data_IF_996415867437
#
_entry.id   IF_996415867437
#
_cell.length_a   1.000
_cell.length_b   1.000
_cell.length_c   1.000
_cell.angle_alpha   90.00
_cell.angle_beta   90.00
_cell.angle_gamma   90.00
#
_symmetry.space_group_name_H-M   'P 1'
#
loop_
_entity.id
_entity.type
_entity.pdbx_description
1 polymer ?
#
# COMPACT_ATOMS: atom_id res chain seq x y z
N UNK A 1 -41.85 8.56 54.01
CA UNK A 1 -40.52 7.79 53.29
C UNK A 1 -41.08 7.83 51.77
N UNK A 2 -40.76 8.52 51.45
CA UNK A 2 -40.89 8.76 49.74
C UNK A 2 -39.33 9.31 49.17
N UNK A 3 -38.53 7.91 48.77
CA UNK A 3 -37.15 7.89 47.58
C UNK A 3 -37.18 6.63 47.41
N UNK A 4 -37.71 5.98 46.54
CA UNK A 4 -37.31 5.23 45.94
C UNK A 4 -37.88 4.99 44.51
N UNK A 5 -38.36 6.18 43.97
CA UNK A 5 -39.01 5.87 42.50
C UNK A 5 -38.50 6.86 41.84
N UNK A 6 -36.96 7.40 41.98
CA UNK A 6 -36.46 7.88 41.18
C UNK A 6 -34.93 7.12 40.49
N UNK A 7 -34.63 6.17 41.12
CA UNK A 7 -33.54 5.76 41.07
C UNK A 7 -34.09 3.99 39.76
N UNK A 8 -35.17 3.90 39.70
CA UNK A 8 -35.17 2.80 38.47
C UNK A 8 -35.59 3.31 37.11
N UNK A 9 -35.50 5.05 37.26
CA UNK A 9 -35.74 5.50 35.77
C UNK A 9 -34.30 5.41 34.96
N UNK A 10 -33.11 5.47 35.89
CA UNK A 10 -31.61 5.81 34.97
C UNK A 10 -31.05 4.46 34.78
N UNK A 11 -31.93 2.80 35.02
CA UNK A 11 -31.22 1.84 34.57
C UNK A 11 -32.01 1.76 33.12
N UNK A 12 -32.91 2.07 32.84
CA UNK A 12 -33.62 1.92 31.51
C UNK A 12 -32.93 2.60 30.14
N UNK A 13 -31.52 3.70 30.35
CA UNK A 13 -31.15 3.92 29.45
C UNK A 13 -29.93 3.51 29.27
N UNK A 14 -28.97 2.43 30.10
CA UNK A 14 -27.80 2.15 29.88
C UNK A 14 -28.61 0.96 28.97
N UNK A 15 -29.19 0.48 28.96
CA UNK A 15 -29.66 -0.93 27.93
C UNK A 15 -30.03 -0.24 25.88
N UNK A 16 -30.39 0.85 26.21
CA UNK A 16 -30.58 1.13 24.59
C UNK A 16 -29.75 2.07 23.54
N UNK A 17 -28.68 1.84 24.44
CA UNK A 17 -26.73 1.59 23.39
C UNK A 17 -26.88 0.01 23.05
N UNK A 18 -27.63 -0.77 22.88
CA UNK A 18 -27.95 -0.67 21.06
C UNK A 18 -26.58 -0.80 20.85
N UNK A 19 -25.46 -2.32 20.87
CA UNK A 19 -25.22 -2.90 20.12
C UNK A 19 -25.19 -1.97 18.17
N UNK A 20 -24.46 -1.22 18.00
CA UNK A 20 -23.90 -1.16 17.58
C UNK A 20 -22.65 -2.30 17.41
N UNK A 21 -23.09 -3.55 16.57
CA UNK A 21 -22.76 -4.48 15.52
C UNK A 21 -22.29 -3.81 14.67
N UNK A 22 -20.99 -3.38 14.79
CA UNK A 22 -19.81 -3.23 13.44
C UNK A 22 -20.98 -4.02 12.51
N UNK A 23 -21.36 -3.44 11.58
CA UNK A 23 -22.05 -4.16 10.52
C UNK A 23 -20.57 -4.11 9.97
N UNK A 24 -19.54 -4.77 9.74
CA UNK A 24 -18.42 -5.17 8.73
C UNK A 24 -18.92 -5.98 7.99
N UNK A 25 -19.28 -4.32 6.81
CA UNK A 25 -19.73 -5.00 5.23
C UNK A 25 -18.90 -6.36 5.23
N UNK A 26 -19.87 -7.26 4.86
CA UNK A 26 -19.23 -8.49 3.76
C UNK A 26 -18.50 -7.55 2.94
N UNK A 27 -16.99 -8.05 2.62
CA UNK A 27 -16.55 -7.30 1.39
C UNK A 27 -17.27 -7.00 0.12
N UNK A 28 -17.72 -6.21 -0.04
CA UNK A 28 -18.62 -6.15 -1.51
C UNK A 28 -17.56 -7.34 -2.26
N UNK A 29 -18.03 -8.11 -3.00
CA UNK A 29 -17.71 -8.78 -4.13
C UNK A 29 -16.68 -8.01 -5.22
N UNK A 30 -16.13 -6.83 -5.32
CA UNK A 30 -15.77 -6.39 -6.37
C UNK A 30 -15.00 -7.50 -6.68
N UNK A 31 -14.98 -7.64 -8.31
CA UNK A 31 -14.03 -8.37 -8.88
C UNK A 31 -13.10 -7.48 -9.09
N UNK A 32 -12.03 -7.37 -8.27
CA UNK A 32 -11.24 -6.71 -8.08
C UNK A 32 -9.99 -7.53 -8.79
N UNK A 33 -9.44 -6.62 -10.22
CA UNK A 33 -8.05 -6.98 -11.13
C UNK A 33 -7.05 -5.75 -10.99
N UNK A 34 -6.19 -6.59 -10.51
CA UNK A 34 -4.88 -5.33 -10.69
C UNK A 34 -3.72 -5.90 -11.31
N UNK A 35 -2.73 -4.89 -11.92
CA UNK A 35 -1.81 -4.89 -13.01
C UNK A 35 -0.85 -4.45 -12.87
N UNK A 36 0.60 -5.15 -12.57
CA UNK A 36 1.85 -4.15 -12.37
C UNK A 36 2.03 -3.67 -13.94
N UNK A 37 2.76 -2.26 -13.67
CA UNK A 37 3.44 -2.14 -15.08
C UNK A 37 4.35 -1.39 -14.90
N UNK A 38 5.07 -1.21 -15.92
CA UNK A 38 6.35 -0.30 -15.50
C UNK A 38 7.78 -0.21 -15.13
N UNK A 39 8.01 -1.78 -15.09
CA UNK A 39 9.12 -2.31 -13.94
C UNK A 39 10.65 -2.62 -15.98
N UNK A 40 9.96 -2.63 -17.03
CA UNK A 40 10.95 -3.48 -17.97
C UNK A 40 11.46 -2.88 -18.67
N UNK A 41 11.09 -1.58 -18.97
CA UNK A 41 11.56 -0.29 -20.28
C UNK A 41 10.78 -0.65 -21.19
N UNK A 42 10.09 -1.65 -21.61
CA UNK A 42 9.02 -2.57 -22.33
C UNK A 42 8.35 -1.03 -23.78
N UNK A 43 8.47 -0.14 -23.38
CA UNK A 43 7.25 0.95 -24.06
C UNK A 43 5.79 0.66 -23.77
N UNK A 44 5.58 -0.16 -22.37
CA UNK A 44 4.21 -0.24 -22.35
C UNK A 44 3.30 0.96 -22.05
N UNK A 45 2.30 1.06 -22.13
CA UNK A 45 1.17 2.61 -21.37
C UNK A 45 0.11 1.84 -21.38
N UNK A 46 -0.30 2.64 -20.29
CA UNK A 46 -2.24 2.29 -19.56
C UNK A 46 -2.61 1.65 -21.06
N UNK A 47 -2.97 2.25 -22.10
CA UNK A 47 -3.69 1.96 -23.25
C UNK A 47 -3.52 0.49 -24.02
N UNK A 48 -2.39 -0.15 -23.74
CA UNK A 48 -1.97 -0.95 -24.22
C UNK A 48 -2.72 -2.50 -23.16
N UNK A 49 -3.21 -1.88 -21.89
CA UNK A 49 -3.95 -3.30 -21.44
C UNK A 49 -5.36 -3.04 -21.32
N UNK A 50 -6.23 -3.88 -21.51
CA UNK A 50 -7.49 -4.62 -21.65
C UNK A 50 -8.25 -4.28 -20.43
N UNK A 51 -8.82 -2.80 -20.61
CA UNK A 51 -9.69 -2.50 -19.22
C UNK A 51 -11.53 -3.02 -19.09
N UNK A 52 -11.51 -4.30 -18.68
CA UNK A 52 -13.43 -4.45 -18.48
C UNK A 52 -13.78 -3.31 -17.32
N UNK A 53 -14.50 -3.03 -17.72
CA UNK A 53 -15.57 -2.20 -17.19
C UNK A 53 -16.05 -2.56 -15.37
N UNK A 54 -16.58 -3.89 -15.90
CA UNK A 54 -16.94 -4.61 -15.06
C UNK A 54 -16.50 -5.11 -13.68
N UNK A 55 -15.07 -4.34 -13.50
CA UNK A 55 -14.19 -4.59 -12.69
C UNK A 55 -13.23 -3.51 -12.09
N UNK A 56 -13.08 -3.56 -10.15
CA UNK A 56 -12.27 -2.58 -10.29
C UNK A 56 -10.75 -2.85 -10.23
N UNK A 57 -10.38 -1.80 -11.17
CA UNK A 57 -9.38 -1.98 -11.56
C UNK A 57 -8.21 -1.21 -11.59
N UNK A 58 -7.01 -1.49 -10.66
CA UNK A 58 -5.84 -1.57 -10.19
C UNK A 58 -5.08 -1.50 -10.66
N UNK A 59 -4.46 -0.59 -11.85
CA UNK A 59 -2.47 0.18 -12.15
C UNK A 59 -1.88 -0.35 -10.87
N UNK A 60 -0.54 -1.13 -10.70
CA UNK A 60 0.57 -1.18 -10.03
C UNK A 60 1.19 -0.28 -10.69
N UNK A 61 2.30 0.61 -10.43
CA UNK A 61 3.22 1.14 -11.15
C UNK A 61 4.86 0.34 -10.28
N UNK A 62 5.74 -0.15 -11.19
CA UNK A 62 6.52 -0.85 -11.11
C UNK A 62 8.09 -0.12 -11.35
N UNK A 63 8.50 0.29 -10.54
CA UNK A 63 8.83 0.44 -9.07
C UNK A 63 9.23 1.68 -8.21
N UNK A 64 8.62 1.83 -6.73
CA UNK A 64 9.30 3.30 -6.64
C UNK A 64 9.84 2.37 -5.07
N UNK A 65 11.44 2.96 -5.21
CA UNK A 65 12.74 2.51 -4.69
C UNK A 65 13.20 3.44 -3.50
N UNK A 66 13.45 3.54 -2.52
CA UNK A 66 14.26 3.87 -1.60
C UNK A 66 15.85 3.82 -1.48
N UNK A 67 16.33 4.02 -2.82
CA UNK A 67 17.44 3.95 -3.27
C UNK A 67 17.75 4.62 -4.48
N UNK A 68 19.26 5.17 -4.10
CA UNK A 68 19.61 6.19 -5.49
C UNK A 68 19.85 5.68 -6.47
N UNK A 69 19.01 6.45 -7.42
CA UNK A 69 18.94 6.04 -8.96
C UNK A 69 20.23 6.71 -9.43
N UNK A 70 21.76 5.78 -9.51
CA UNK A 70 22.99 6.23 -9.50
C UNK A 70 23.20 4.46 -10.30
N UNK A 71 24.84 4.40 -11.12
CA UNK A 71 25.01 3.17 -11.30
C UNK A 71 25.73 2.41 -10.21
N UNK A 72 26.28 2.73 -8.62
CA UNK A 72 25.67 2.29 -7.68
C UNK A 72 24.83 2.65 -6.83
N UNK A 73 23.77 2.11 -7.15
CA UNK A 73 22.54 2.45 -5.99
C UNK A 73 22.84 2.17 -4.61
N UNK A 74 22.71 2.96 -3.76
CA UNK A 74 22.55 2.94 -1.98
C UNK A 74 21.07 3.27 -1.22
N UNK A 75 20.85 2.38 -0.18
CA UNK A 75 19.28 2.45 0.74
C UNK A 75 20.00 4.07 1.08
N UNK A 76 18.72 4.97 0.59
CA UNK A 76 18.38 6.02 1.19
C UNK A 76 17.54 6.44 2.53
N UNK A 77 17.48 5.85 3.44
CA UNK A 77 16.37 5.44 4.56
C UNK A 77 15.42 5.68 4.38
N UNK A 78 14.54 4.87 3.67
CA UNK A 78 13.13 5.37 3.10
C UNK A 78 12.70 6.38 2.48
N UNK A 79 13.82 7.50 1.82
CA UNK A 79 13.05 8.49 0.17
C UNK A 79 13.21 7.75 -0.81
N UNK A 80 12.23 7.54 -0.89
CA UNK A 80 11.54 6.82 -2.23
C UNK A 80 11.59 7.86 -3.34
N UNK A 81 11.83 7.57 -4.55
CA UNK A 81 11.99 8.05 -6.01
C UNK A 81 11.13 6.88 -7.11
N UNK A 82 10.76 7.26 -8.20
CA UNK A 82 10.15 6.75 -9.24
C UNK A 82 10.81 5.91 -9.58
N UNK A 83 11.36 4.50 -10.50
CA UNK A 83 12.04 3.55 -11.07
C UNK A 83 11.09 3.31 -11.84
N UNK A 84 9.66 3.21 -12.10
CA UNK A 84 9.24 2.92 -13.28
C UNK A 84 9.40 3.76 -14.40
N UNK A 85 9.08 3.39 -15.78
CA UNK A 85 8.84 3.98 -17.14
C UNK A 85 7.97 5.15 -16.69
N UNK A 86 8.79 6.48 -16.51
CA UNK A 86 8.06 8.35 -15.95
C UNK A 86 7.53 8.57 -17.82
N UNK A 87 8.58 7.75 -18.75
CA UNK A 87 8.08 8.40 -19.85
C UNK A 87 6.44 8.64 -20.48
N UNK A 88 6.49 6.47 -20.55
CA UNK A 88 5.12 6.16 -20.63
C UNK A 88 3.93 6.22 -19.52
N UNK A 89 4.56 6.26 -18.23
CA UNK A 89 3.58 6.38 -17.53
C UNK A 89 3.93 7.72 -16.14
N UNK A 90 3.31 8.79 -16.60
CA UNK A 90 3.53 9.96 -16.77
C UNK A 90 2.37 10.42 -15.77
N UNK A 91 2.19 11.48 -14.77
CA UNK A 91 1.31 12.22 -14.59
C UNK A 91 0.01 12.31 -14.75
N UNK A 92 0.32 13.17 -16.53
CA UNK A 92 -0.97 12.86 -17.30
C UNK A 92 -1.27 11.94 -17.75
N UNK A 93 -0.46 10.59 -18.01
CA UNK A 93 -1.14 9.50 -18.45
C UNK A 93 -2.18 8.86 -17.56
N UNK A 94 -1.56 9.15 -15.82
CA UNK A 94 -2.56 8.48 -15.05
C UNK A 94 -3.57 9.64 -14.64
N UNK A 95 -3.76 10.58 -15.06
CA UNK A 95 -4.81 11.23 -15.17
C UNK A 95 -5.91 11.23 -15.79
N UNK A 96 -5.05 10.88 -17.21
CA UNK A 96 -6.04 10.51 -18.90
C UNK A 96 -6.91 9.29 -18.46
N UNK A 97 -5.97 8.07 -18.08
CA UNK A 97 -7.09 6.96 -17.93
C UNK A 97 -8.08 6.92 -16.88
N UNK A 98 -7.31 7.29 -15.56
CA UNK A 98 -8.85 7.97 -14.61
C UNK A 98 -9.88 8.72 -14.79
N UNK A 99 -9.63 9.38 -15.76
CA UNK A 99 -10.74 10.27 -16.75
C UNK A 99 -11.16 9.63 -17.79
N UNK A 100 -11.27 8.39 -18.35
CA UNK A 100 -11.21 7.65 -19.26
C UNK A 100 -12.02 6.82 -18.96
N UNK A 101 -12.02 5.89 -17.60
CA UNK A 101 -12.13 4.79 -17.11
C UNK A 101 -12.39 4.94 -15.51
N UNK A 102 -13.68 5.08 -15.15
CA UNK A 102 -13.78 6.01 -13.73
C UNK A 102 -13.59 4.85 -12.71
N UNK A 103 -13.66 3.69 -13.53
CA UNK A 103 -13.73 2.45 -12.12
C UNK A 103 -11.95 1.74 -11.99
N UNK A 104 -11.05 2.54 -12.55
CA UNK A 104 -9.21 3.01 -12.73
C UNK A 104 -8.88 3.02 -11.43
N UNK A 105 -8.37 2.84 -10.54
CA UNK A 105 -7.29 3.27 -9.68
C UNK A 105 -5.73 2.98 -10.27
N UNK A 106 -4.84 3.53 -9.74
CA UNK A 106 -3.51 3.76 -9.69
C UNK A 106 -2.61 3.82 -8.45
N UNK A 107 -1.91 2.89 -8.38
CA UNK A 107 -1.16 2.81 -6.94
C UNK A 107 0.38 2.58 -7.83
N UNK A 108 1.89 2.69 -6.36
CA UNK A 108 3.07 2.52 -6.78
C UNK A 108 3.03 0.92 -5.82
N UNK A 109 4.45 0.39 -6.64
CA UNK A 109 4.52 -1.22 -5.50
C UNK A 109 5.69 -0.53 -4.81
N UNK A 110 6.15 -0.70 -3.69
CA UNK A 110 7.24 -0.10 -2.98
C UNK A 110 8.30 -1.06 -2.97
N UNK A 111 9.79 -0.87 -3.40
CA UNK A 111 10.51 -2.31 -3.13
C UNK A 111 10.91 -2.44 -4.61
N UNK A 112 10.69 -4.08 -4.98
CA UNK A 112 10.94 -4.51 -5.97
C UNK A 112 12.14 -5.64 -5.83
N UNK A 113 12.74 -6.38 -6.59
CA UNK A 113 13.76 -7.47 -6.47
C UNK A 113 15.23 -6.02 -7.00
N UNK A 114 15.20 -5.64 -7.85
CA UNK A 114 16.54 -5.11 -7.77
C UNK A 114 16.20 -3.40 -8.84
N UNK A 115 17.51 -2.88 -8.16
CA UNK A 115 17.54 -1.07 -8.98
C UNK A 115 18.28 -1.22 -9.65
N UNK A 116 18.65 -0.04 -10.13
CA UNK A 116 19.54 0.13 -11.30
C UNK A 116 20.68 -0.60 -11.76
N UNK A 117 21.29 -1.65 -12.93
CA UNK A 117 22.36 -2.46 -13.08
C UNK A 117 22.08 -3.75 -11.67
N UNK A 118 21.02 -3.83 -11.93
CA UNK A 118 20.64 -5.33 -11.28
C UNK A 118 20.91 -5.44 -9.94
N UNK A 119 20.78 -4.17 -9.04
CA UNK A 119 21.86 -3.89 -7.34
C UNK A 119 20.20 -4.65 -6.82
N UNK A 120 20.38 -5.42 -6.15
CA UNK A 120 19.13 -5.65 -5.08
C UNK A 120 18.80 -5.15 -4.34
N UNK A 121 17.45 -4.60 -3.96
CA UNK A 121 16.76 -3.28 -2.95
C UNK A 121 16.66 -4.58 -1.41
N UNK A 122 17.37 -3.94 -1.05
CA UNK A 122 17.21 -4.65 0.58
C UNK A 122 16.54 -3.51 1.36
N UNK A 123 15.30 -3.98 1.72
CA UNK A 123 14.71 -3.05 2.95
C UNK A 123 15.54 -2.94 3.96
N UNK A 124 16.65 -1.70 4.22
CA UNK A 124 17.49 -1.64 5.23
C UNK A 124 16.93 -0.34 5.72
N UNK A 125 16.56 -0.21 7.24
CA UNK A 125 15.83 1.09 7.49
C UNK A 125 17.24 1.59 8.68
N UNK A 126 17.98 2.71 8.74
CA UNK A 126 18.84 3.27 9.92
C UNK A 126 17.91 2.90 11.05
N UNK A 127 17.26 3.38 11.20
CA UNK A 127 15.95 3.38 12.45
C UNK A 127 14.28 2.98 11.97
N UNK A 128 13.41 2.50 12.87
CA UNK A 128 11.94 2.51 12.35
C UNK A 128 11.61 3.94 12.42
N UNK A 129 12.11 5.12 12.88
CA UNK A 129 11.57 6.33 13.55
C UNK A 129 12.24 7.56 12.18
N UNK A 130 13.33 7.15 11.59
CA UNK A 130 13.91 7.92 10.57
C UNK A 130 12.89 7.43 9.16
N UNK A 131 13.05 6.05 8.77
CA UNK A 131 12.80 5.23 7.93
C UNK A 131 11.09 6.25 7.45
N UNK A 132 10.22 5.31 8.54
CA UNK A 132 9.24 6.19 8.29
C UNK A 132 8.97 6.82 8.51
N UNK A 133 9.60 8.45 8.47
CA UNK A 133 9.23 9.77 8.56
C UNK A 133 9.53 9.83 6.92
N UNK A 134 10.77 9.43 6.43
CA UNK A 134 11.66 9.73 5.31
C UNK A 134 10.16 9.02 4.47
N UNK A 135 9.76 7.83 4.63
CA UNK A 135 8.54 6.70 3.47
C UNK A 135 7.73 8.12 4.04
N UNK A 136 6.91 8.46 4.57
CA UNK A 136 5.89 9.32 4.81
C UNK A 136 5.89 10.34 3.79
N UNK A 137 7.05 11.07 3.69
CA UNK A 137 7.55 12.48 3.07
C UNK A 137 7.40 12.35 1.63
N UNK A 138 8.08 11.57 1.24
CA UNK A 138 8.40 10.84 -0.09
C UNK A 138 6.91 10.58 -0.90
N UNK A 139 6.56 9.09 -0.37
CA UNK A 139 5.29 9.42 -1.09
C UNK A 139 4.32 9.87 -1.33
N UNK A 140 4.16 10.89 0.24
CA UNK A 140 2.99 11.49 -0.07
C UNK A 140 3.47 12.54 -1.07
N UNK A 141 4.81 13.16 -1.27
CA UNK A 141 5.04 13.99 -2.45
C UNK A 141 4.65 13.45 -3.98
N UNK A 142 5.14 11.81 -3.78
CA UNK A 142 4.84 11.01 -5.29
C UNK A 142 3.79 10.90 -5.59
N UNK A 143 2.97 10.60 -4.81
CA UNK A 143 1.09 10.05 -4.62
C UNK A 143 0.54 11.36 -5.16
N UNK A 144 0.76 12.37 -4.83
CA UNK A 144 0.31 13.86 -5.06
C UNK A 144 0.68 14.14 -6.56
N UNK A 145 2.03 14.17 -7.15
CA UNK A 145 2.80 14.66 -8.08
C UNK A 145 1.72 13.64 -9.16
N UNK A 146 1.25 12.62 -8.93
CA UNK A 146 1.46 11.56 -9.79
C UNK A 146 -0.36 11.14 -10.05
N UNK A 147 -0.77 11.38 -8.72
CA UNK A 147 -2.55 11.23 -8.96
C UNK A 147 -3.04 9.97 -8.13
N UNK A 148 -1.85 9.51 -7.46
CA UNK A 148 -2.09 7.76 -7.56
C UNK A 148 -3.48 7.65 -5.72
N UNK A 149 -3.37 6.65 -6.23
CA UNK A 149 -4.51 5.82 -4.84
C UNK A 149 -4.31 4.93 -3.95
N UNK A 150 -3.15 4.61 -4.53
CA UNK A 150 -2.76 2.97 -3.33
C UNK A 150 -1.07 3.22 -2.97
N UNK A 151 -0.66 1.97 -2.46
CA UNK A 151 0.74 1.56 -2.03
C UNK A 151 0.49 0.10 -2.42
N UNK A 152 1.35 -0.69 -2.42
CA UNK A 152 1.88 -2.09 -2.40
C UNK A 152 3.25 -1.88 -2.10
N UNK A 153 3.71 -3.20 -1.22
CA UNK A 153 4.38 -3.11 -0.37
C UNK A 153 5.26 -4.77 -1.00
N UNK A 154 6.47 -4.48 -1.78
CA UNK A 154 6.75 -5.61 -2.71
C UNK A 154 8.13 -5.91 -2.48
N UNK A 155 8.88 -5.38 -0.79
CA UNK A 155 10.30 -5.99 -0.72
C UNK A 155 10.63 -7.65 -0.86
N UNK A 156 11.72 -7.54 -1.53
CA UNK A 156 12.12 -9.39 -1.53
C UNK A 156 13.19 -9.54 -0.88
N UNK A 157 13.99 -8.62 -0.59
CA UNK A 157 15.47 -8.86 0.07
C UNK A 157 15.33 -7.48 1.47
N UNK A 158 15.93 -8.33 2.40
CA UNK A 158 15.84 -7.74 4.09
C UNK A 158 17.41 -7.74 4.46
N UNK A 159 17.86 -6.43 4.93
CA UNK A 159 18.41 -6.10 6.16
C UNK A 159 18.23 -5.78 7.79
N UNK A 160 16.99 -6.27 7.46
CA UNK A 160 15.86 -5.99 9.10
C UNK A 160 15.35 -7.49 9.72
N UNK A 161 14.88 -7.16 10.59
CA UNK A 161 14.01 -8.77 11.16
C UNK A 161 12.48 -8.07 10.78
N UNK A 162 12.42 -9.39 10.97
CA UNK A 162 10.27 -9.07 10.73
C UNK A 162 9.77 -8.23 11.53
N UNK A 163 10.15 -8.33 13.17
CA UNK A 163 9.48 -6.89 14.12
C UNK A 163 9.80 -5.40 13.51
N UNK A 164 11.11 -5.37 13.41
CA UNK A 164 11.59 -3.59 12.34
C UNK A 164 10.79 -4.00 11.19
N UNK A 165 10.66 -4.79 10.53
CA UNK A 165 10.06 -4.71 8.95
C UNK A 165 8.42 -4.54 9.17
N UNK A 166 7.79 -5.35 10.12
CA UNK A 166 6.28 -4.51 10.61
C UNK A 166 6.18 -3.83 11.27
N UNK A 167 6.94 -3.11 11.89
CA UNK A 167 6.88 -1.59 12.60
C UNK A 167 6.88 -0.40 11.88
N UNK A 168 7.89 -0.42 10.12
CA UNK A 168 7.91 0.04 9.66
C UNK A 168 6.96 0.44 8.57
N UNK A 169 6.46 -0.40 7.92
CA UNK A 169 5.35 -0.78 7.34
C UNK A 169 3.63 -0.66 7.83
N UNK A 170 3.64 -1.14 9.06
CA UNK A 170 2.38 -0.60 9.85
C UNK A 170 2.26 1.05 9.98
N UNK A 171 3.06 1.18 10.90
CA UNK A 171 3.09 2.77 11.24
C UNK A 171 2.87 4.16 9.38
N UNK A 172 4.03 3.50 8.45
CA UNK A 172 3.66 4.06 7.32
C UNK A 172 2.67 3.78 6.48
N UNK A 173 1.64 2.60 6.60
CA UNK A 173 -0.17 2.18 6.15
C UNK A 173 -0.39 3.10 6.93
N UNK A 174 -0.64 3.17 7.95
CA UNK A 174 -1.42 3.72 9.20
C UNK A 174 -1.69 5.10 9.12
N UNK A 175 -0.11 5.95 9.15
CA UNK A 175 -0.19 7.51 8.46
C UNK A 175 -0.40 8.01 7.19
N UNK A 176 -0.60 7.02 6.41
CA UNK A 176 -0.43 7.22 4.43
C UNK A 176 -2.58 7.00 4.65
N UNK A 177 -3.26 6.09 5.44
CA UNK A 177 -4.44 6.19 5.53
C UNK A 177 -5.05 7.12 6.26
N UNK A 178 -4.40 7.08 7.51
CA UNK A 178 -5.13 8.16 8.66
C UNK A 178 -5.44 9.54 8.20
N UNK A 179 -4.30 10.31 7.18
CA UNK A 179 -4.01 11.35 6.58
C UNK A 179 -5.06 11.10 5.31
N UNK A 180 -5.50 10.37 4.73
CA UNK A 180 -6.10 10.13 3.16
C UNK A 180 -5.43 10.29 2.25
N UNK A 181 -4.21 10.28 2.57
CA UNK A 181 -2.68 10.21 1.24
C UNK A 181 -2.86 9.25 0.70
N UNK A 182 -3.80 7.83 0.72
CA UNK A 182 -3.87 6.71 0.08
C UNK A 182 -4.74 6.39 0.35
N UNK A 183 -5.88 5.72 -0.55
CA UNK A 183 -7.05 4.82 -0.26
C UNK A 183 -7.16 3.61 -0.22
N UNK A 184 -5.89 2.85 -0.61
CA UNK A 184 -5.85 1.33 -0.05
C UNK A 184 -4.02 1.29 -0.08
N UNK A 185 -4.26 0.10 0.85
CA UNK A 185 -2.76 -0.97 0.77
C UNK A 185 -2.91 -2.16 0.50
N UNK A 186 -1.80 -2.64 -0.41
CA UNK A 186 -1.58 -4.09 -0.11
C UNK A 186 0.30 -4.50 0.27
N UNK A 187 0.21 -5.80 0.39
CA UNK A 187 1.08 -6.97 0.66
C UNK A 187 1.17 -7.81 -0.68
N UNK A 188 2.44 -7.66 -0.88
CA UNK A 188 2.93 -9.26 -2.09
C UNK A 188 4.05 -10.02 -1.47
N UNK A 189 3.54 -10.85 -0.86
CA UNK A 189 4.30 -12.00 -0.03
C UNK A 189 4.44 -13.44 -1.31
N UNK A 190 5.81 -13.66 -1.43
CA UNK A 190 5.27 -15.39 -2.14
C UNK A 190 6.29 -16.11 -0.83
N UNK A 191 6.00 -17.63 -1.24
CA UNK A 191 6.51 -18.48 -0.47
C UNK A 191 7.88 -18.73 -0.53
N UNK A 192 8.66 -17.74 0.11
CA UNK A 192 10.13 -18.09 0.64
C UNK A 192 10.04 -17.82 1.65
N UNK A 193 11.33 -18.58 2.58
CA UNK A 193 11.68 -18.99 3.87
C UNK A 193 11.81 -17.13 4.70
N UNK A 194 12.87 -16.53 3.68
CA UNK A 194 13.03 -15.45 4.07
C UNK A 194 11.92 -13.95 3.88
N UNK A 195 11.24 -14.06 2.93
CA UNK A 195 10.23 -13.27 2.59
C UNK A 195 8.77 -13.78 3.04
N UNK A 196 8.39 -15.17 3.73
CA UNK A 196 7.28 -14.98 4.35
C UNK A 196 7.01 -14.41 5.40
N UNK A 197 7.71 -15.21 6.39
CA UNK A 197 8.23 -14.27 7.57
C UNK A 197 7.73 -12.98 7.78
N UNK A 198 8.52 -12.00 6.91
CA UNK A 198 8.93 -10.58 6.91
C UNK A 198 7.23 -10.26 6.40
N UNK A 199 6.50 -10.70 6.27
CA UNK A 199 5.28 -10.42 5.33
C UNK A 199 4.07 -10.75 6.43
N UNK A 200 4.02 -12.47 6.97
CA UNK A 200 3.49 -12.11 8.08
C UNK A 200 3.49 -11.49 9.31
N UNK A 201 4.38 -11.26 9.67
CA UNK A 201 4.90 -9.86 10.85
C UNK A 201 3.72 -9.17 10.57
N UNK A 202 3.55 -8.09 9.67
CA UNK A 202 2.94 -6.84 9.80
C UNK A 202 0.97 -7.20 9.19
N UNK A 203 1.34 -8.45 8.28
CA UNK A 203 -0.33 -8.81 8.22
C UNK A 203 -1.01 -9.66 9.91
N UNK A 204 0.09 -10.03 10.83
CA UNK A 204 -0.70 -10.08 11.98
C UNK A 204 -0.87 -9.19 12.45
N UNK A 205 -0.68 -8.08 12.63
CA UNK A 205 -0.23 -7.03 13.39
C UNK A 205 -1.24 -5.71 13.30
N UNK A 206 -0.84 -5.25 11.97
CA UNK A 206 -1.50 -4.26 11.14
C UNK A 206 -2.77 -4.77 9.65
N UNK A 207 -2.69 -6.11 9.93
CA UNK A 207 -3.42 -6.64 8.81
C UNK A 207 -4.75 -6.07 8.43
N UNK A 208 -5.32 -4.97 9.63
CA UNK A 208 -6.50 -4.52 9.81
C UNK A 208 -6.67 -3.21 8.87
N UNK A 209 -5.25 -2.91 8.41
CA UNK A 209 -4.67 -1.71 7.47
C UNK A 209 -4.70 -2.15 5.98
N UNK A 210 -4.29 -3.20 5.82
CA UNK A 210 -4.31 -3.85 4.87
C UNK A 210 -5.22 -4.47 4.45
N UNK A 211 -5.85 -4.05 2.47
CA UNK A 211 -7.07 -3.96 2.12
C UNK A 211 -7.21 -5.51 1.05
N UNK A 212 -6.04 -5.90 0.46
CA UNK A 212 -5.60 -7.46 -0.03
C UNK A 212 -3.85 -7.98 -0.12
N UNK A 213 -3.83 -9.16 0.22
CA UNK A 213 -2.68 -9.66 -0.27
C UNK A 213 -2.83 -9.80 -1.86
N UNK A 214 -1.72 -9.70 -2.59
CA UNK A 214 -1.76 -9.99 -4.22
C UNK A 214 -0.79 -11.37 -3.62
N UNK A 215 -1.70 -12.41 -4.86
CA UNK A 215 -0.53 -13.18 -5.03
C UNK A 215 0.06 -12.50 -6.23
N UNK A 216 1.57 -12.42 -5.85
CA UNK A 216 2.42 -12.34 -7.12
C UNK A 216 2.17 -13.96 -7.76
N UNK A 217 1.42 -13.72 -8.81
CA UNK A 217 0.99 -14.64 -9.83
C UNK A 217 2.12 -15.22 -10.54
N UNK A 218 2.83 -16.39 -9.77
CA UNK A 218 4.02 -16.93 -10.11
C UNK A 218 3.18 -17.81 -11.67
N UNK A 219 3.38 -17.11 -12.69
CA UNK A 219 2.88 -17.63 -13.79
C UNK A 219 3.56 -19.04 -14.11
#
# INVERSE_FOLDING_TARGET
>A
MASSKLLVCLCIFHVLIATSSLIQAAPTNSKLFREYIGADGNNISFSDVPINPNVDFHFILSFANDYTNTDAPTPTNGDFSAFWDTNNLSPFQVSSIKARHPNVKVAMSLGGDTASNNHPVFFSPATISSWVRNAISSITRIVKENNLDGIDINYEHFHADPNTFAECIGQLIFNLKQRKIVSFASIAPYDDNNVQPHYLAPWRKYGHLIDCELPILCL
#
